data_IF_224638266945
#
_entry.id   IF_224638266945
#
_cell.length_a   1.000
_cell.length_b   1.000
_cell.length_c   1.000
_cell.angle_alpha   90.00
_cell.angle_beta   90.00
_cell.angle_gamma   90.00
#
_symmetry.space_group_name_H-M   'P 1'
#
loop_
_entity.id
_entity.type
_entity.pdbx_description
1 polymer ?
#
# COMPACT_ATOMS: atom_id res chain seq x y z
N UNK A 1 66.54 41.19 4.44
CA UNK A 1 67.03 41.00 5.67
C UNK A 1 65.85 41.61 6.45
N UNK A 2 65.48 40.83 7.68
CA UNK A 2 64.06 40.92 8.79
C UNK A 2 64.32 42.11 9.81
N UNK A 3 63.25 42.76 9.86
CA UNK A 3 62.46 42.70 11.40
C UNK A 3 61.78 44.37 11.81
N UNK A 4 60.76 44.15 12.52
CA UNK A 4 60.04 45.63 13.03
C UNK A 4 59.34 45.52 13.00
N UNK A 5 58.27 44.76 14.44
CA UNK A 5 57.44 45.09 15.56
C UNK A 5 56.43 46.12 15.28
N UNK A 6 55.26 45.93 15.41
CA UNK A 6 54.09 46.37 16.86
C UNK A 6 53.13 45.39 16.70
N UNK A 7 53.07 44.94 17.81
CA UNK A 7 51.56 44.56 19.22
C UNK A 7 50.25 45.03 18.92
N UNK A 8 49.13 44.83 18.63
CA UNK A 8 48.23 45.02 19.85
C UNK A 8 46.60 45.04 19.60
N UNK A 9 45.97 44.53 19.97
CA UNK A 9 44.41 44.21 20.60
C UNK A 9 43.66 44.27 19.49
N UNK A 10 42.59 43.46 19.82
CA UNK A 10 41.19 42.99 20.12
C UNK A 10 40.20 44.11 19.43
N UNK A 11 39.39 43.36 18.66
CA UNK A 11 37.70 43.52 18.94
C UNK A 11 36.83 42.09 18.62
N UNK A 12 35.77 41.76 19.47
CA UNK A 12 34.82 40.63 19.47
C UNK A 12 33.79 41.26 19.12
N UNK A 13 33.20 41.03 18.03
CA UNK A 13 31.63 40.30 18.31
C UNK A 13 31.12 40.10 17.48
N UNK A 14 30.63 38.71 16.90
CA UNK A 14 30.07 37.83 15.79
C UNK A 14 28.71 38.23 16.06
N UNK A 15 27.94 39.15 15.68
CA UNK A 15 26.80 38.40 15.58
C UNK A 15 26.15 37.58 14.39
N UNK A 16 26.20 36.85 15.10
CA UNK A 16 25.21 35.48 14.36
C UNK A 16 23.70 35.79 14.94
N UNK A 17 23.09 36.14 13.61
CA UNK A 17 21.05 36.49 13.60
C UNK A 17 20.87 34.83 13.69
N UNK A 18 20.51 34.95 14.87
CA UNK A 18 20.12 33.26 15.24
C UNK A 18 18.19 33.95 14.23
N UNK A 19 18.28 33.18 13.12
CA UNK A 19 16.87 33.03 12.84
C UNK A 19 16.15 31.88 13.42
N UNK A 20 15.72 32.21 14.07
CA UNK A 20 14.47 31.25 14.99
C UNK A 20 13.76 30.83 13.70
N UNK A 21 13.99 29.36 13.02
CA UNK A 21 12.81 28.86 12.15
C UNK A 21 12.25 28.20 13.42
N UNK A 22 11.08 28.45 13.38
CA UNK A 22 9.66 27.99 14.55
C UNK A 22 9.65 26.74 13.93
N UNK A 23 10.46 25.45 14.16
CA UNK A 23 10.11 23.97 13.57
C UNK A 23 8.98 23.58 14.45
N UNK A 24 7.68 23.72 13.64
CA UNK A 24 6.44 22.89 14.48
C UNK A 24 7.11 21.56 15.00
N UNK A 25 7.39 21.01 15.42
CA UNK A 25 7.72 19.37 16.18
C UNK A 25 6.54 18.46 15.38
N UNK A 26 6.44 17.94 14.54
CA UNK A 26 6.06 17.01 13.85
C UNK A 26 5.34 15.79 15.20
N UNK A 27 3.98 15.73 15.49
CA UNK A 27 3.50 15.04 16.69
C UNK A 27 3.51 13.80 15.25
N UNK A 28 4.86 13.06 15.84
CA UNK A 28 4.70 11.85 15.47
C UNK A 28 3.55 10.74 16.11
N UNK A 29 2.36 10.17 16.05
CA UNK A 29 1.79 9.55 16.95
C UNK A 29 2.00 8.43 17.21
N UNK A 30 3.06 8.22 18.53
CA UNK A 30 3.60 7.13 18.82
C UNK A 30 2.40 5.82 18.72
N UNK A 31 2.53 4.93 17.52
CA UNK A 31 1.46 3.97 17.78
C UNK A 31 1.99 3.15 19.09
N UNK A 32 0.36 2.67 20.09
CA UNK A 32 0.87 2.75 21.42
C UNK A 32 -0.01 0.78 20.64
N UNK A 33 0.82 -0.06 20.26
CA UNK A 33 0.53 -1.66 20.74
C UNK A 33 1.74 -2.24 21.15
N UNK A 34 1.58 -3.66 21.31
CA UNK A 34 2.28 -4.72 21.73
C UNK A 34 1.81 -5.93 21.08
N UNK A 35 2.70 -6.84 20.17
CA UNK A 35 2.75 -7.59 19.24
C UNK A 35 2.20 -8.88 20.48
N UNK A 36 0.79 -10.04 19.98
CA UNK A 36 0.09 -10.84 21.12
C UNK A 36 -0.76 -10.21 22.20
N UNK A 37 -0.31 -9.03 22.49
CA UNK A 37 -1.51 -8.39 23.73
C UNK A 37 -2.90 -9.00 23.92
N UNK A 38 -3.29 -8.73 25.30
CA UNK A 38 -4.46 -9.82 25.30
C UNK A 38 -4.83 -8.68 26.64
N UNK A 39 -5.75 -7.70 25.72
CA UNK A 39 -6.60 -6.33 26.62
C UNK A 39 -8.02 -6.95 27.49
N UNK A 40 -8.45 -8.23 26.96
CA UNK A 40 -9.88 -8.51 27.22
C UNK A 40 -9.18 -10.22 27.15
N UNK A 41 -10.16 -11.17 28.77
CA UNK A 41 -10.01 -12.38 28.57
C UNK A 41 -10.11 -13.23 27.35
N UNK A 42 -9.02 -14.04 26.86
CA UNK A 42 -9.35 -14.89 25.73
C UNK A 42 -9.26 -14.20 24.54
N UNK A 43 -8.61 -12.87 24.43
CA UNK A 43 -8.58 -12.16 22.95
C UNK A 43 -7.25 -12.12 22.72
N UNK A 44 -6.79 -12.21 21.78
CA UNK A 44 -5.11 -11.77 21.05
C UNK A 44 -5.28 -10.61 20.41
N UNK A 45 -4.59 -9.78 20.23
CA UNK A 45 -4.08 -8.87 19.47
C UNK A 45 -3.08 -9.32 18.77
N UNK A 46 -2.68 -8.91 17.04
CA UNK A 46 -1.41 -8.56 16.85
C UNK A 46 -1.78 -7.94 15.41
N UNK A 47 -0.52 -7.26 14.93
CA UNK A 47 -0.75 -5.82 14.20
C UNK A 47 0.30 -6.60 13.05
N UNK A 48 -0.05 -6.04 11.69
CA UNK A 48 0.08 -6.51 10.65
C UNK A 48 0.51 -5.57 9.73
N UNK A 49 1.17 -6.10 8.59
CA UNK A 49 1.34 -4.49 7.63
C UNK A 49 1.74 -5.54 6.29
N UNK A 50 0.70 -5.29 5.21
CA UNK A 50 0.88 -5.72 3.31
C UNK A 50 1.87 -4.45 2.96
N UNK A 51 2.55 -4.78 2.19
CA UNK A 51 3.72 -4.14 1.70
C UNK A 51 2.77 -4.06 -0.17
N UNK A 52 3.15 -3.12 -1.06
CA UNK A 52 2.53 -3.14 -2.54
C UNK A 52 3.05 -4.06 -3.42
N UNK A 53 4.02 -5.56 -2.67
CA UNK A 53 3.90 -6.49 -3.29
C UNK A 53 2.68 -8.06 -2.98
N UNK A 54 2.34 -7.00 -1.92
CA UNK A 54 1.11 -8.48 -1.18
C UNK A 54 1.41 -8.95 0.04
N UNK A 55 3.12 -8.64 0.29
CA UNK A 55 3.44 -9.96 1.27
C UNK A 55 3.04 -9.23 2.61
N UNK A 56 2.86 -10.13 3.40
CA UNK A 56 1.90 -9.69 5.20
C UNK A 56 3.42 -10.33 5.96
N UNK A 57 3.26 -9.43 6.63
CA UNK A 57 4.52 -9.10 7.73
C UNK A 57 3.78 -8.76 8.83
N UNK A 58 4.58 -8.76 10.02
CA UNK A 58 4.51 -8.20 11.48
C UNK A 58 4.62 -7.12 11.52
N UNK A 59 4.12 -5.89 11.90
CA UNK A 59 3.90 -4.59 12.06
C UNK A 59 5.18 -3.87 12.35
N UNK A 60 5.68 -4.73 13.60
CA UNK A 60 6.80 -4.21 14.12
C UNK A 60 8.15 -4.99 14.02
N UNK A 61 8.16 -5.92 12.95
CA UNK A 61 9.23 -6.01 12.16
C UNK A 61 10.29 -5.35 11.52
N UNK A 62 11.23 -5.60 12.13
CA UNK A 62 12.36 -4.13 11.99
C UNK A 62 12.95 -4.08 10.32
N UNK A 63 12.80 -5.68 9.70
CA UNK A 63 13.08 -5.76 8.32
C UNK A 63 12.52 -6.21 7.87
N UNK A 64 11.42 -5.50 6.75
CA UNK A 64 10.32 -6.49 6.03
C UNK A 64 10.82 -6.57 4.33
N UNK A 65 11.17 -7.77 4.20
CA UNK A 65 11.64 -8.32 3.29
C UNK A 65 11.45 -9.76 2.82
N UNK A 66 11.96 -10.45 1.54
CA UNK A 66 11.43 -12.15 1.59
C UNK A 66 11.84 -12.73 2.61
N UNK A 67 12.87 -12.56 3.67
CA UNK A 67 12.78 -13.80 4.58
C UNK A 67 11.97 -13.41 5.96
N UNK A 68 11.41 -12.22 5.98
CA UNK A 68 10.75 -11.88 6.76
C UNK A 68 8.96 -11.91 6.78
N UNK A 69 8.67 -12.58 5.53
CA UNK A 69 7.36 -12.41 5.54
C UNK A 69 6.97 -13.60 5.39
N UNK A 70 5.56 -13.39 5.83
CA UNK A 70 4.36 -14.96 6.03
C UNK A 70 4.76 -15.84 4.57
N UNK A 71 4.53 -16.97 4.59
CA UNK A 71 4.59 -17.90 3.59
C UNK A 71 3.52 -18.63 3.40
N UNK A 72 3.09 -19.17 4.70
CA UNK A 72 2.54 -20.69 5.28
C UNK A 72 0.48 -20.31 4.26
N UNK A 73 0.60 -21.50 3.07
CA UNK A 73 0.17 -21.14 2.30
C UNK A 73 -1.40 -20.86 3.32
N UNK A 74 -1.91 -21.72 3.95
CA UNK A 74 -3.10 -22.07 4.65
C UNK A 74 -3.81 -20.91 5.88
N UNK A 75 -2.39 -20.59 6.32
CA UNK A 75 -2.20 -19.12 7.10
C UNK A 75 -2.54 -17.53 5.82
N UNK A 76 -2.15 -18.12 4.95
CA UNK A 76 -2.43 -16.61 4.28
C UNK A 76 -3.63 -16.45 3.64
N UNK A 77 -4.22 -18.05 3.05
CA UNK A 77 -5.25 -18.35 2.53
C UNK A 77 -6.72 -17.68 3.82
N UNK A 78 -6.52 -18.16 5.05
CA UNK A 78 -7.22 -18.11 6.37
C UNK A 78 -7.55 -16.29 6.56
N UNK A 79 -6.07 -15.75 6.26
CA UNK A 79 -5.98 -14.56 6.88
C UNK A 79 -6.28 -13.38 6.15
N UNK A 80 -6.37 -13.38 4.51
CA UNK A 80 -6.53 -12.83 3.53
C UNK A 80 -8.32 -12.93 3.15
N UNK A 81 -8.59 -13.94 3.32
CA UNK A 81 -10.37 -14.38 3.36
C UNK A 81 -10.98 -13.42 3.66
N UNK A 82 -10.27 -13.30 5.08
CA UNK A 82 -11.35 -12.79 6.19
C UNK A 82 -10.74 -11.34 6.60
N UNK A 83 -10.02 -10.75 6.06
CA UNK A 83 -9.89 -9.10 5.88
C UNK A 83 -11.14 -8.38 5.29
N UNK A 84 -11.27 -7.02 6.22
CA UNK A 84 -12.26 -6.28 5.87
C UNK A 84 -12.00 -5.03 6.59
N UNK A 85 -12.68 -4.10 6.62
CA UNK A 85 -12.41 -2.60 7.47
C UNK A 85 -12.16 -3.24 8.90
N UNK A 86 -11.77 -2.34 9.19
CA UNK A 86 -11.62 -2.28 11.61
C UNK A 86 -12.91 -1.20 11.58
N UNK A 87 -14.32 -1.63 12.02
CA UNK A 87 -15.39 -0.85 12.28
C UNK A 87 -15.13 -0.90 13.69
N UNK A 88 -13.82 -1.62 14.53
CA UNK A 88 -14.11 -1.70 16.10
C UNK A 88 -13.80 -0.50 16.94
N UNK A 89 -13.40 0.80 16.38
CA UNK A 89 -12.92 2.17 16.97
C UNK A 89 -11.47 2.16 17.47
N UNK A 90 -10.88 1.11 17.65
CA UNK A 90 -9.61 0.98 18.28
C UNK A 90 -8.40 0.73 17.25
N UNK A 91 -7.18 1.34 17.35
CA UNK A 91 -6.33 1.44 16.84
C UNK A 91 -6.65 2.26 14.86
N UNK A 92 -7.34 3.87 15.07
CA UNK A 92 -7.40 4.42 13.69
C UNK A 92 -6.42 4.32 12.65
N UNK A 93 -4.99 4.04 12.96
CA UNK A 93 -3.63 3.88 12.06
C UNK A 93 -3.91 2.48 11.41
N UNK A 94 -4.80 1.41 11.66
CA UNK A 94 -5.11 0.21 11.31
C UNK A 94 -6.56 0.09 10.66
N UNK A 95 -6.44 0.34 9.21
CA UNK A 95 -7.97 0.53 8.80
C UNK A 95 -8.63 -0.99 8.66
N UNK A 96 -7.81 -1.76 8.61
CA UNK A 96 -8.43 -2.98 8.29
C UNK A 96 -7.79 -4.18 9.10
N UNK A 97 -8.67 -4.85 9.25
CA UNK A 97 -8.95 -6.36 10.67
C UNK A 97 -8.75 -7.74 9.82
N UNK A 98 -8.59 -8.45 10.17
CA UNK A 98 -8.52 -9.71 10.08
C UNK A 98 -9.15 -10.83 11.33
N UNK A 99 -9.84 -11.34 11.21
CA UNK A 99 -10.54 -12.15 12.21
C UNK A 99 -10.22 -13.99 12.64
N UNK A 100 -9.82 -13.84 13.14
CA UNK A 100 -8.81 -15.70 13.21
C UNK A 100 -9.24 -15.67 14.93
N UNK A 101 -10.37 -16.77 14.62
CA UNK A 101 -10.97 -17.23 15.66
C UNK A 101 -11.03 -15.84 16.76
N UNK A 102 -9.85 -16.40 18.31
CA UNK A 102 -9.55 -15.92 19.31
C UNK A 102 -8.98 -14.61 18.63
N UNK A 103 -8.12 -14.07 17.89
CA UNK A 103 -7.11 -13.18 17.30
C UNK A 103 -7.94 -12.29 16.62
N UNK A 104 -7.67 -11.00 16.70
CA UNK A 104 -7.70 -9.84 16.50
C UNK A 104 -6.56 -9.27 15.38
N UNK A 105 -6.24 -9.41 14.58
CA UNK A 105 -5.51 -9.11 13.63
C UNK A 105 -5.50 -7.70 13.07
N UNK A 106 -4.99 -6.56 13.37
CA UNK A 106 -5.03 -5.29 13.18
C UNK A 106 -3.93 -5.13 11.67
N UNK A 107 -4.11 -4.45 10.62
CA UNK A 107 -3.73 -4.43 9.69
C UNK A 107 -3.63 -2.97 9.09
N UNK A 108 -2.25 -2.20 8.77
CA UNK A 108 -1.88 -1.40 7.43
C UNK A 108 -1.84 -1.79 6.70
N UNK A 109 -1.55 -1.04 5.78
CA UNK A 109 -1.13 -1.19 4.35
C UNK A 109 -0.26 -0.22 3.43
N UNK A 110 0.74 -0.55 2.51
CA UNK A 110 1.29 0.51 1.83
C UNK A 110 0.78 1.50 1.42
N UNK A 111 -0.76 0.46 0.12
CA UNK A 111 -1.65 1.05 0.01
C UNK A 111 -3.16 0.51 0.14
N UNK A 112 -3.35 -0.86 -0.68
CA UNK A 112 -4.39 -1.43 -0.62
C UNK A 112 -4.40 -2.65 -0.01
N UNK A 113 -5.25 -3.57 0.90
CA UNK A 113 -4.79 -4.64 1.63
C UNK A 113 -4.78 -5.84 0.54
N UNK A 114 -5.51 -5.34 -0.35
CA UNK A 114 -5.28 -6.75 -1.63
C UNK A 114 -4.83 -6.67 -2.71
N UNK A 115 -3.62 -7.11 -3.07
CA UNK A 115 -2.59 -6.80 -3.93
C UNK A 115 -2.98 -7.91 -5.56
N UNK A 116 -3.24 -8.07 -6.07
CA UNK A 116 -3.14 -8.93 -7.02
C UNK A 116 -1.19 -9.04 -7.89
N UNK A 117 -1.69 -10.05 -7.72
CA UNK A 117 0.20 -10.33 -8.20
C UNK A 117 0.31 -11.19 -9.57
N UNK A 118 -0.70 -12.02 -9.95
CA UNK A 118 -0.01 -13.08 -11.04
C UNK A 118 -1.60 -13.05 -11.81
N UNK A 119 -1.90 -12.80 -13.09
CA UNK A 119 -2.81 -13.41 -13.66
C UNK A 119 -2.42 -14.88 -14.04
N UNK A 120 -3.57 -15.45 -13.90
CA UNK A 120 -4.11 -16.91 -13.71
C UNK A 120 -5.19 -17.20 -14.94
N UNK A 121 -4.61 -18.48 -15.44
CA UNK A 121 -6.08 -19.20 -16.31
C UNK A 121 -6.85 -20.46 -15.45
N UNK A 122 -7.87 -20.07 -15.32
CA UNK A 122 -8.85 -21.28 -14.42
C UNK A 122 -9.68 -21.73 -15.50
N UNK A 123 -9.86 -23.22 -15.46
CA UNK A 123 -10.52 -24.18 -16.17
C UNK A 123 -12.12 -23.57 -15.68
N UNK A 124 -13.08 -23.28 -16.26
CA UNK A 124 -14.27 -23.42 -15.63
C UNK A 124 -15.87 -24.18 -16.81
N UNK A 125 -17.08 -24.28 -16.34
CA UNK A 125 -17.64 -25.07 -16.96
C UNK A 125 -18.13 -23.88 -18.44
N UNK A 126 -17.73 -22.96 -18.58
CA UNK A 126 -17.71 -22.33 -19.79
C UNK A 126 -16.41 -21.72 -20.47
N UNK A 127 -15.45 -22.47 -19.94
CA UNK A 127 -14.46 -22.73 -20.68
C UNK A 127 -13.32 -21.81 -19.89
N UNK A 128 -12.08 -21.82 -20.32
CA UNK A 128 -10.92 -21.09 -19.77
C UNK A 128 -11.36 -19.77 -19.61
N UNK A 129 -10.91 -18.94 -18.09
CA UNK A 129 -11.33 -17.85 -18.05
C UNK A 129 -10.42 -17.38 -16.72
N UNK A 130 -9.63 -16.07 -17.13
CA UNK A 130 -8.80 -15.32 -16.61
C UNK A 130 -9.12 -15.08 -15.42
N UNK A 131 -8.40 -15.12 -14.16
CA UNK A 131 -8.38 -14.65 -13.29
C UNK A 131 -7.42 -13.85 -12.62
N UNK A 132 -6.97 -12.86 -11.58
CA UNK A 132 -6.12 -12.19 -11.04
C UNK A 132 -6.10 -12.96 -9.42
N UNK A 133 -5.00 -13.31 -9.14
CA UNK A 133 -4.31 -14.17 -8.04
C UNK A 133 -4.41 -13.10 -6.77
N UNK A 134 -4.20 -13.03 -5.86
CA UNK A 134 -3.92 -12.04 -4.76
C UNK A 134 -3.55 -12.66 -3.32
N UNK A 135 -2.57 -11.98 -2.66
CA UNK A 135 -2.67 -12.77 -0.92
C UNK A 135 -1.41 -13.97 -0.76
N UNK A 136 -0.84 -13.87 -1.64
CA UNK A 136 0.58 -14.67 -2.04
C UNK A 136 0.33 -16.42 -1.46
N UNK A 137 -1.27 -16.76 -1.54
CA UNK A 137 -1.77 -17.93 -0.90
C UNK A 137 -1.94 -19.17 -1.98
N UNK A 138 -1.02 -18.92 -3.10
CA UNK A 138 -1.17 -19.53 -4.07
C UNK A 138 -2.92 -19.31 -5.42
N UNK A 139 -3.18 -20.23 -6.22
CA UNK A 139 -4.38 -19.62 -7.21
C UNK A 139 -5.69 -19.98 -6.60
N UNK A 140 -5.66 -20.52 -5.78
CA UNK A 140 -7.25 -20.15 -4.15
C UNK A 140 -8.03 -19.30 -4.97
N UNK A 141 -6.92 -18.27 -3.77
CA UNK A 141 -7.50 -16.42 -3.52
C UNK A 141 -7.47 -16.19 -5.23
N UNK A 142 -7.92 -15.61 -5.82
CA UNK A 142 -8.10 -14.74 -7.24
C UNK A 142 -9.85 -14.22 -7.14
N UNK A 143 -9.62 -13.70 -8.23
CA UNK A 143 -10.87 -13.05 -8.59
C UNK A 143 -10.86 -12.46 -10.63
N UNK A 144 -12.43 -12.99 -10.88
CA UNK A 144 -12.34 -12.98 -12.54
C UNK A 144 -11.44 -11.23 -12.96
N UNK A 145 -10.83 -11.44 -14.15
CA UNK A 145 -10.15 -10.18 -14.64
C UNK A 145 -11.29 -9.97 -15.82
N UNK A 146 -11.45 -8.41 -15.30
CA UNK A 146 -12.44 -7.75 -15.61
C UNK A 146 -11.37 -6.39 -16.50
N UNK A 147 -10.74 -6.37 -17.79
CA UNK A 147 -10.52 -5.85 -18.51
C UNK A 147 -10.96 -4.44 -19.00
N UNK A 148 -12.01 -4.03 -18.77
CA UNK A 148 -12.81 -2.97 -19.00
C UNK A 148 -12.76 -1.79 -17.78
N UNK A 149 -12.67 -2.79 -16.65
CA UNK A 149 -12.45 -2.31 -15.04
C UNK A 149 -11.13 -1.68 -14.15
N UNK A 150 -10.61 -2.51 -15.21
CA UNK A 150 -8.88 -1.62 -15.36
C UNK A 150 -8.59 -0.37 -15.25
N UNK A 151 -7.95 0.20 -13.97
CA UNK A 151 -8.05 2.11 -14.03
C UNK A 151 -6.14 1.93 -13.35
N UNK A 152 -5.81 3.13 -14.33
CA UNK A 152 -4.22 3.44 -13.84
C UNK A 152 -4.75 4.92 -13.38
N UNK A 153 -4.10 5.44 -11.84
CA UNK A 153 -3.70 6.80 -11.60
C UNK A 153 -2.78 6.87 -11.79
N UNK A 154 -2.42 8.12 -12.67
CA UNK A 154 -1.67 8.90 -13.36
C UNK A 154 -0.69 9.14 -12.52
N UNK A 155 -0.66 9.83 -10.97
CA UNK A 155 0.06 10.64 -10.79
C UNK A 155 1.09 9.87 -10.26
N UNK A 156 0.74 8.10 -9.83
CA UNK A 156 1.91 7.36 -9.40
C UNK A 156 2.28 6.35 -10.27
N UNK A 157 1.10 6.36 -11.81
CA UNK A 157 1.56 5.19 -12.58
C UNK A 157 0.83 3.86 -12.19
N UNK A 158 0.21 3.50 -10.86
CA UNK A 158 -0.13 2.83 -9.98
C UNK A 158 -1.74 2.05 -10.68
N UNK A 159 -1.56 0.64 -10.59
CA UNK A 159 -2.56 0.27 -11.44
C UNK A 159 -3.41 -0.24 -10.53
N UNK A 160 -4.96 -0.53 -10.94
CA UNK A 160 -6.15 -0.99 -9.56
C UNK A 160 -6.57 -1.61 -10.53
N UNK A 161 -8.17 -2.66 -10.16
CA UNK A 161 -8.55 -3.89 -10.37
C UNK A 161 -10.13 -3.98 -9.47
N UNK A 162 -10.98 -3.90 -9.76
CA UNK A 162 -12.02 -4.42 -8.69
C UNK A 162 -12.71 -5.33 -7.83
N UNK A 163 -12.10 -5.37 -6.60
CA UNK A 163 -11.41 -6.53 -5.71
C UNK A 163 -13.15 -6.52 -4.53
N UNK A 164 -12.91 -7.33 -3.38
CA UNK A 164 -13.73 -8.01 -2.19
C UNK A 164 -14.61 -6.20 -1.91
N UNK A 165 -15.86 -6.08 -1.93
CA UNK A 165 -16.60 -4.84 -1.55
C UNK A 165 -16.22 -4.65 0.18
N UNK A 166 -16.09 -5.84 1.03
CA UNK A 166 -15.15 -5.58 2.42
C UNK A 166 -14.29 -5.32 2.53
N UNK A 167 -13.60 -5.23 1.51
CA UNK A 167 -12.05 -4.22 1.99
C UNK A 167 -11.94 -2.98 1.14
N UNK A 168 -12.97 -2.47 0.35
CA UNK A 168 -12.91 -0.88 0.02
C UNK A 168 -13.09 -1.14 -1.62
N UNK A 169 -13.84 -2.55 -2.15
CA UNK A 169 -14.39 -2.78 -3.85
C UNK A 169 -13.10 -2.35 -4.61
N UNK A 170 -11.74 -2.34 -4.29
CA UNK A 170 -10.56 -1.94 -5.19
C UNK A 170 -9.55 -2.90 -4.37
N UNK A 171 -8.34 -3.53 -5.39
CA UNK A 171 -7.08 -3.89 -5.22
C UNK A 171 -5.91 -3.53 -6.18
N UNK A 172 -5.10 -3.17 -5.11
CA UNK A 172 -3.85 -2.89 -6.20
C UNK A 172 -3.58 -4.22 -7.20
N UNK A 173 -2.93 -3.81 -8.20
CA UNK A 173 -1.98 -4.47 -9.30
C UNK A 173 -0.77 -4.26 -8.67
N UNK A 174 0.55 -5.24 -8.24
CA UNK A 174 1.55 -4.79 -8.27
C UNK A 174 2.27 -4.80 -9.15
N UNK A 175 3.27 -3.93 -9.15
CA UNK A 175 3.94 -3.30 -10.29
C UNK A 175 4.34 -4.05 -11.40
N UNK A 176 5.19 -6.24 -11.03
CA UNK A 176 5.39 -6.55 -12.26
C UNK A 176 3.79 -6.60 -12.87
N UNK A 177 2.88 -7.06 -12.38
CA UNK A 177 1.66 -7.28 -13.16
C UNK A 177 1.19 -5.63 -13.63
N UNK A 178 1.81 -4.86 -13.36
CA UNK A 178 1.10 -3.99 -13.77
C UNK A 178 1.93 -2.97 -15.08
N UNK A 179 2.95 -3.44 -14.88
CA UNK A 179 4.20 -3.27 -16.91
C UNK A 179 3.54 -4.43 -17.67
N UNK A 180 3.45 -5.48 -17.10
CA UNK A 180 2.23 -6.68 -17.69
C UNK A 180 1.50 -6.51 -18.74
N UNK A 181 0.43 -5.23 -17.43
CA UNK A 181 -1.00 -4.93 -18.19
C UNK A 181 -0.73 -3.68 -19.28
N UNK A 182 0.38 -3.05 -18.56
CA UNK A 182 0.63 -1.95 -19.85
C UNK A 182 0.72 -1.76 -20.96
N UNK A 183 1.33 -3.23 -21.63
CA UNK A 183 1.68 -3.09 -22.85
C UNK A 183 0.65 -3.24 -23.77
N UNK A 184 -0.95 -3.54 -22.93
CA UNK A 184 -1.40 -3.56 -23.63
C UNK A 184 -2.38 -2.04 -23.49
N UNK A 185 -2.24 -1.01 -23.12
CA UNK A 185 -3.09 0.01 -22.70
C UNK A 185 -2.90 1.10 -24.41
N UNK A 186 -4.12 1.58 -24.19
CA UNK A 186 -4.22 2.87 -25.36
C UNK A 186 -4.34 4.33 -24.99
N UNK A 187 -3.37 4.81 -25.19
CA UNK A 187 -3.49 6.45 -24.29
C UNK A 187 -4.03 7.35 -25.61
N UNK A 188 -5.20 7.04 -25.95
CA UNK A 188 -5.76 7.93 -26.78
C UNK A 188 -6.16 9.35 -26.73
N UNK A 189 -5.51 9.75 -25.03
CA UNK A 189 -5.40 11.36 -25.04
C UNK A 189 -4.21 11.72 -25.10
N UNK A 190 -3.19 10.95 -25.09
CA UNK A 190 -1.58 11.43 -25.17
C UNK A 190 -1.35 10.53 -23.72
N UNK A 191 0.05 10.64 -23.55
CA UNK A 191 0.73 9.69 -22.39
C UNK A 191 0.72 10.12 -20.90
N UNK A 192 0.27 11.61 -21.00
CA UNK A 192 0.29 12.40 -19.67
C UNK A 192 -1.09 12.43 -19.36
N UNK A 193 -2.11 11.08 -20.05
CA UNK A 193 -3.55 11.08 -19.52
C UNK A 193 -3.55 9.63 -19.16
N UNK A 194 -4.54 9.28 -18.61
CA UNK A 194 -4.63 7.96 -17.96
C UNK A 194 -5.27 7.17 -19.65
N UNK A 195 -5.23 5.93 -19.74
CA UNK A 195 -5.48 4.79 -20.43
C UNK A 195 -6.57 5.03 -21.03
N UNK A 196 -7.39 4.93 -22.12
CA UNK A 196 -9.10 5.03 -23.11
C UNK A 196 -9.46 3.55 -23.40
N UNK A 197 -8.25 3.24 -23.67
CA UNK A 197 -8.84 1.63 -23.89
C UNK A 197 -7.92 0.25 -23.16
N UNK A 198 -7.92 -0.69 -23.28
CA UNK A 198 -6.90 -1.60 -23.13
C UNK A 198 -7.52 -2.92 -24.01
N UNK A 199 -6.31 -3.03 -25.08
CA UNK A 199 -6.22 -4.53 -25.96
C UNK A 199 -5.80 -5.75 -25.69
N UNK A 200 -7.32 -6.36 -25.40
CA UNK A 200 -7.41 -7.68 -24.95
C UNK A 200 -7.94 -8.52 -25.26
N UNK A 201 -7.63 -9.98 -25.43
CA UNK A 201 -8.25 -11.46 -26.34
C UNK A 201 -8.37 -10.68 -27.99
N UNK A 202 -7.87 -10.30 -28.13
CA UNK A 202 -7.72 -9.40 -29.71
C UNK A 202 -9.26 -8.45 -30.16
N UNK A 203 -9.40 -8.15 -28.78
CA UNK A 203 -10.67 -6.82 -28.70
C UNK A 203 -9.84 -5.51 -28.05
N UNK A 204 -10.22 -4.30 -29.07
CA UNK A 204 -9.94 -3.40 -28.43
C UNK A 204 -11.68 -2.49 -26.94
N UNK A 205 -10.68 -2.84 -25.70
CA UNK A 205 -11.82 -2.93 -25.05
C UNK A 205 -11.51 -1.36 -24.06
N UNK A 206 -12.95 -0.30 -24.02
CA UNK A 206 -12.81 1.19 -23.67
C UNK A 206 -12.68 0.65 -21.80
N UNK A 207 -11.70 1.57 -21.60
CA UNK A 207 -11.93 1.48 -19.77
C UNK A 207 -13.18 2.40 -19.31
N UNK A 208 -13.81 1.71 -18.53
CA UNK A 208 -15.08 2.41 -17.58
C UNK A 208 -14.84 3.64 -16.99
N UNK A 209 -13.29 3.78 -16.05
CA UNK A 209 -12.72 4.52 -14.97
C UNK A 209 -14.04 4.44 -13.98
N UNK A 210 -14.46 3.20 -13.84
CA UNK A 210 -15.78 3.52 -12.34
C UNK A 210 -14.74 3.40 -10.96
N UNK A 211 -13.78 2.77 -10.85
CA UNK A 211 -12.86 2.91 -9.59
C UNK A 211 -11.94 4.20 -8.96
N UNK A 212 -12.18 5.18 -9.98
CA UNK A 212 -11.76 6.39 -10.07
C UNK A 212 -12.37 7.16 -8.62
N UNK A 213 -13.84 7.19 -8.43
CA UNK A 213 -14.35 8.12 -7.17
C UNK A 213 -14.30 7.00 -5.85
N UNK A 214 -13.88 5.63 -6.23
CA UNK A 214 -13.90 4.60 -5.36
C UNK A 214 -12.21 5.15 -4.63
N UNK A 215 -11.33 4.92 -5.49
CA UNK A 215 -9.92 5.83 -5.16
C UNK A 215 -10.02 6.84 -4.45
N UNK A 216 -10.65 7.76 -4.78
CA UNK A 216 -10.40 8.92 -4.01
C UNK A 216 -11.30 8.93 -2.82
N UNK A 217 -12.24 8.26 -2.79
CA UNK A 217 -12.62 7.98 -1.05
C UNK A 217 -11.59 7.01 -0.50
N UNK A 218 -10.81 6.68 -0.87
CA UNK A 218 -10.12 5.76 -0.24
C UNK A 218 -8.70 6.34 0.04
N UNK A 219 -8.53 7.51 -0.31
CA UNK A 219 -7.56 8.58 0.03
C UNK A 219 -6.97 8.39 1.58
N UNK A 220 -7.57 8.51 2.75
CA UNK A 220 -6.89 8.87 3.66
C UNK A 220 -6.88 7.39 4.15
N UNK A 221 -7.05 6.02 3.37
CA UNK A 221 -6.31 4.67 4.01
C UNK A 221 -4.98 4.22 3.19
N UNK A 222 -4.88 5.51 1.63
CA UNK A 222 -3.74 5.00 1.08
C UNK A 222 -2.75 6.29 1.28
N UNK A 223 -2.57 6.77 2.94
CA UNK A 223 -1.79 8.15 2.71
C UNK A 223 -0.38 7.91 2.49
N UNK A 224 0.25 6.90 3.02
CA UNK A 224 1.72 6.53 2.45
C UNK A 224 1.98 6.60 0.68
N UNK A 225 1.17 5.48 0.16
CA UNK A 225 1.15 5.54 -1.36
C UNK A 225 0.73 6.53 -1.91
N UNK A 226 0.08 7.46 -1.60
CA UNK A 226 -0.01 9.17 -2.18
C UNK A 226 1.16 10.37 -2.09
N UNK A 227 2.15 9.72 -0.96
CA UNK A 227 3.08 10.66 -0.49
C UNK A 227 2.22 11.95 0.57
N UNK A 228 0.93 11.60 0.91
CA UNK A 228 0.15 12.57 2.03
C UNK A 228 1.39 12.58 3.09
N UNK A 229 2.19 11.65 3.65
CA UNK A 229 3.21 12.27 4.91
C UNK A 229 4.22 11.88 3.98
N UNK A 230 4.91 12.72 3.80
CA UNK A 230 6.74 12.77 3.65
C UNK A 230 6.93 13.01 5.07
N UNK A 231 7.87 12.11 5.16
CA UNK A 231 9.18 12.57 6.59
C UNK A 231 8.73 11.09 7.46
N UNK A 232 9.62 10.04 7.13
CA UNK A 232 9.82 9.17 7.77
C UNK A 232 10.77 8.19 7.39
N UNK A 233 12.29 8.73 7.24
CA UNK A 233 13.29 8.25 6.97
C UNK A 233 14.55 8.80 7.22
N UNK A 234 14.70 9.39 8.47
CA UNK A 234 15.83 9.84 8.90
C UNK A 234 16.04 9.45 10.31
#
# INVERSE_FOLDING_TARGET
>A
MTLGMTRSLTCRLTHALLVLRGGRAGVSRLLHYEQGQNPQPGIREYFYYIDHQGMLFLDDARMKNFTSCFKEKKFLQFFFSRIKFNETGHYPDFPFLSLCGRERNYIRCDDLPLVFTHLITKETAEGPQEHLAYGNAGETMSLPFQPSEICMQVETGRVYHPALERVGGVGLVRSKLAIQLSTHFIFGKGDEQPPTHIQWAGKEVKLSQSLVPILQGLEHVRRYSLGLEEDLAG
#
